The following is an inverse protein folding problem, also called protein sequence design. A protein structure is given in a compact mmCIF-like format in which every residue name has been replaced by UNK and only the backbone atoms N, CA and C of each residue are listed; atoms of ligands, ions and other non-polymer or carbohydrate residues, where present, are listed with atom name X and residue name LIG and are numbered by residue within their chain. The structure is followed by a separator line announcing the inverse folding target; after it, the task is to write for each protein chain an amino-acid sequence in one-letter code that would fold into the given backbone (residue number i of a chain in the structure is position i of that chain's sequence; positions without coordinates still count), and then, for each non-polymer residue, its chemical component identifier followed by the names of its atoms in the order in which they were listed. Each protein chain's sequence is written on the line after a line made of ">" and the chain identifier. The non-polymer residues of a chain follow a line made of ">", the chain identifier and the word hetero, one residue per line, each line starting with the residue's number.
data_IF_534242244385
#
_entry.id   IF_534242244385
#
_cell.length_a   1.000
_cell.length_b   1.000
_cell.length_c   1.000
_cell.angle_alpha   90.00
_cell.angle_beta   90.00
_cell.angle_gamma   90.00
#
_symmetry.space_group_name_H-M   'P 1'
#
loop_
_entity.id
_entity.type
_entity.pdbx_description
1 polymer ?
#
# COMPACT_ATOMS: atom_id res chain seq x y z
N UNK A 1 5.48 15.71 14.36
CA UNK A 1 6.94 14.80 14.10
C UNK A 1 7.26 14.28 13.03
N UNK A 2 8.56 14.24 12.33
CA UNK A 2 8.60 13.55 10.68
C UNK A 2 8.83 11.90 11.23
N UNK A 3 8.04 10.97 9.69
CA UNK A 3 8.47 9.82 9.69
C UNK A 3 9.13 9.58 9.43
N UNK A 4 9.66 7.75 10.04
CA UNK A 4 11.06 7.73 9.35
C UNK A 4 11.79 7.71 7.96
N UNK A 5 10.33 7.98 6.77
CA UNK A 5 10.84 8.42 5.54
C UNK A 5 11.67 9.81 5.44
N UNK A 6 11.62 10.38 6.38
CA UNK A 6 12.02 11.88 6.56
C UNK A 6 12.81 12.28 7.32
N UNK A 7 13.30 11.39 8.19
CA UNK A 7 14.31 11.98 8.93
C UNK A 7 15.87 11.68 8.25
N UNK A 8 16.89 12.46 9.07
CA UNK A 8 17.80 12.11 8.11
C UNK A 8 18.79 11.34 8.84
N UNK A 9 19.84 10.75 8.60
CA UNK A 9 20.73 9.39 8.94
C UNK A 9 21.07 9.84 10.27
N UNK A 10 20.35 8.89 11.05
CA UNK A 10 20.40 9.29 12.94
C UNK A 10 20.31 8.09 13.65
N UNK A 11 20.11 7.98 15.26
CA UNK A 11 20.01 6.88 15.60
C UNK A 11 18.72 6.40 16.16
N UNK A 12 17.26 7.71 15.50
CA UNK A 12 16.60 7.72 15.45
C UNK A 12 15.80 7.33 14.33
N UNK A 13 16.53 7.70 13.17
CA UNK A 13 16.05 6.96 11.88
C UNK A 13 16.37 5.39 12.49
N UNK A 14 17.66 4.74 12.54
CA UNK A 14 18.27 3.73 12.41
C UNK A 14 17.27 3.00 13.58
N UNK A 15 17.14 2.91 14.42
CA UNK A 15 16.34 2.32 15.48
C UNK A 15 14.78 1.78 14.92
N UNK A 16 14.02 2.94 14.37
CA UNK A 16 13.19 2.67 13.34
C UNK A 16 13.21 2.23 12.22
N UNK A 17 14.17 2.32 11.08
CA UNK A 17 14.75 1.29 10.36
C UNK A 17 14.53 -0.52 10.76
N UNK A 18 15.81 -0.33 11.80
CA UNK A 18 15.33 -1.89 12.78
C UNK A 18 14.28 -2.28 13.13
N UNK A 19 13.44 -1.68 13.42
CA UNK A 19 12.01 -2.28 13.91
C UNK A 19 11.09 -2.68 12.75
N UNK A 20 11.27 -1.68 11.53
CA UNK A 20 10.13 -2.84 10.50
C UNK A 20 11.02 -3.21 9.61
N UNK A 21 12.43 -3.81 9.49
CA UNK A 21 13.39 -4.79 9.02
C UNK A 21 12.92 -5.86 9.48
N UNK A 22 13.03 -6.22 10.93
CA UNK A 22 13.04 -7.21 11.88
C UNK A 22 11.37 -7.30 12.29
N UNK A 23 10.48 -6.68 12.24
CA UNK A 23 9.36 -6.89 13.24
C UNK A 23 8.33 -6.93 12.21
N UNK A 24 8.32 -6.45 10.91
CA UNK A 24 7.20 -6.00 9.91
C UNK A 24 7.67 -6.71 9.01
N UNK A 25 9.02 -6.60 8.19
CA UNK A 25 9.40 -7.31 6.82
C UNK A 25 10.37 -7.85 6.94
N UNK A 26 10.55 -8.46 8.12
CA UNK A 26 11.31 -9.91 8.02
C UNK A 26 11.21 -10.90 6.66
N UNK A 27 12.16 -11.81 6.33
CA UNK A 27 11.27 -13.07 5.68
C UNK A 27 10.26 -14.13 6.07
N UNK A 28 10.34 -14.66 7.53
CA UNK A 28 9.23 -15.35 7.59
C UNK A 28 7.89 -14.10 7.91
N UNK A 29 7.97 -12.91 8.33
CA UNK A 29 6.63 -12.49 8.07
C UNK A 29 6.25 -12.07 6.58
N UNK A 30 6.99 -11.93 5.51
CA UNK A 30 6.91 -11.55 4.49
C UNK A 30 6.46 -12.95 3.86
N UNK A 31 6.81 -14.08 4.37
CA UNK A 31 5.70 -15.71 4.07
C UNK A 31 5.21 -16.21 4.57
N UNK A 32 4.91 -16.06 5.91
CA UNK A 32 3.38 -15.55 7.01
C UNK A 32 2.66 -14.91 5.79
N UNK A 33 2.43 -13.83 5.39
CA UNK A 33 1.96 -13.03 4.19
C UNK A 33 1.89 -13.27 2.72
N UNK A 34 2.28 -14.32 2.61
CA UNK A 34 2.33 -14.58 0.61
C UNK A 34 0.71 -15.10 0.81
N UNK A 35 0.32 -16.19 1.61
CA UNK A 35 -1.35 -16.08 1.34
C UNK A 35 -1.99 -14.88 0.36
N UNK A 36 -1.89 -13.60 1.69
CA UNK A 36 -2.35 -12.48 1.57
C UNK A 36 -2.08 -11.83 0.02
N UNK A 37 -0.81 -12.06 -0.27
CA UNK A 37 -0.88 -11.02 -1.27
C UNK A 37 -0.95 -12.06 -2.22
N UNK A 38 -1.14 -13.05 -2.69
CA UNK A 38 -1.45 -13.84 -3.70
C UNK A 38 -3.42 -13.38 -3.67
N UNK A 39 -3.97 -13.47 -2.81
CA UNK A 39 -5.36 -13.10 -2.42
C UNK A 39 -5.63 -11.73 -3.01
N UNK A 40 -4.55 -10.54 -2.60
CA UNK A 40 -4.88 -9.12 -3.48
C UNK A 40 -4.67 -9.16 -4.79
N UNK A 41 -3.34 -10.05 -5.53
CA UNK A 41 -2.99 -10.47 -6.58
C UNK A 41 -4.09 -10.54 -7.50
N UNK A 42 -5.44 -11.51 -6.58
CA UNK A 42 -5.97 -12.14 -7.38
C UNK A 42 -7.24 -11.47 -7.36
N UNK A 43 -7.88 -10.42 -6.70
CA UNK A 43 -8.60 -9.47 -6.48
C UNK A 43 -8.28 -8.62 -7.45
N UNK A 44 -7.34 -8.12 -7.94
CA UNK A 44 -7.09 -6.99 -8.75
C UNK A 44 -7.33 -7.63 -10.04
N UNK A 45 -6.95 -9.01 -10.64
CA UNK A 45 -7.17 -10.04 -11.86
C UNK A 45 -8.12 -10.10 -12.07
N UNK A 46 -9.19 -10.02 -10.81
CA UNK A 46 -10.70 -10.30 -11.11
C UNK A 46 -11.48 -8.87 -11.52
N UNK A 47 -10.77 -8.31 -10.84
CA UNK A 47 -11.17 -6.49 -11.40
C UNK A 47 -10.76 -6.12 -13.13
N UNK A 48 -9.50 -6.56 -13.42
CA UNK A 48 -9.30 -6.02 -14.82
C UNK A 48 -9.89 -6.88 -15.84
N UNK A 49 -10.08 -8.45 -15.06
CA UNK A 49 -11.06 -9.51 -16.18
C UNK A 49 -12.49 -8.73 -16.14
N UNK A 50 -13.12 -8.62 -15.12
CA UNK A 50 -14.39 -7.88 -15.69
C UNK A 50 -14.40 -6.56 -16.25
N UNK A 51 -13.35 -5.55 -16.42
CA UNK A 51 -13.27 -4.69 -16.91
C UNK A 51 -13.07 -4.68 -18.18
N UNK A 52 -12.26 -5.54 -18.59
CA UNK A 52 -12.26 -6.53 -19.98
C UNK A 52 -12.92 -7.13 -20.90
N UNK A 53 -14.52 -7.50 -20.13
CA UNK A 53 -15.50 -8.21 -20.22
C UNK A 53 -16.83 -6.83 -20.58
N UNK A 54 -16.33 -5.82 -19.59
CA UNK A 54 -17.42 -5.15 -20.01
C UNK A 54 -17.08 -4.03 -20.80
N UNK A 55 -15.73 -4.22 -21.60
CA UNK A 55 -15.08 -3.16 -22.13
C UNK A 55 -14.95 -1.18 -21.30
N UNK A 56 -14.41 -1.62 -20.14
CA UNK A 56 -14.62 -0.14 -19.54
C UNK A 56 -12.60 -0.34 -19.07
N UNK A 57 -12.25 0.69 -19.35
CA UNK A 57 -10.56 1.10 -19.25
C UNK A 57 -9.99 0.99 -18.13
N UNK A 58 -9.23 0.41 -17.23
CA UNK A 58 -8.33 0.43 -16.19
C UNK A 58 -7.13 1.17 -16.58
N UNK A 59 -7.94 2.50 -15.07
CA UNK A 59 -6.73 3.18 -14.55
C UNK A 59 -5.93 1.95 -14.25
N UNK A 60 -3.92 1.82 -14.32
CA UNK A 60 -3.50 1.21 -13.90
C UNK A 60 -2.97 1.98 -12.54
N UNK A 61 -2.48 2.68 -12.31
CA UNK A 61 -2.18 4.16 -11.28
C UNK A 61 -3.20 3.52 -9.93
N UNK A 62 -4.37 3.65 -10.29
CA UNK A 62 -5.59 3.52 -9.45
C UNK A 62 -5.47 2.29 -8.96
N UNK A 63 -5.70 1.47 -9.79
CA UNK A 63 -5.26 0.10 -9.42
C UNK A 63 -4.41 -0.50 -9.00
N UNK A 64 -3.28 -0.30 -9.25
CA UNK A 64 -2.03 -0.30 -8.22
C UNK A 64 -2.18 0.09 -7.05
N UNK A 65 -2.21 1.20 -6.84
CA UNK A 65 -2.26 2.51 -5.46
C UNK A 65 -3.18 1.60 -4.75
N UNK A 66 -4.51 1.13 -5.23
CA UNK A 66 -5.96 0.47 -4.51
C UNK A 66 -5.07 -0.73 -3.97
N UNK A 67 -4.74 -1.59 -5.03
CA UNK A 67 -3.79 -2.68 -4.42
C UNK A 67 -2.82 -2.75 -3.23
N UNK A 68 -2.21 -1.82 -3.59
CA UNK A 68 -0.68 -1.80 -2.44
C UNK A 68 -1.33 -1.46 -1.00
N UNK A 69 -2.20 -0.44 -1.48
CA UNK A 69 -2.93 0.38 -0.14
C UNK A 69 -3.59 -0.77 0.64
N UNK A 70 -4.61 -1.62 0.24
CA UNK A 70 -5.22 -3.17 1.20
C UNK A 70 -4.40 -3.83 1.43
N UNK A 71 -3.12 -4.13 0.52
CA UNK A 71 -2.11 -5.07 0.93
C UNK A 71 -1.29 -4.60 2.64
N UNK A 72 -0.67 -3.20 2.17
CA UNK A 72 -0.17 -2.46 3.36
C UNK A 72 -1.36 -2.35 4.50
N UNK A 73 -2.62 -2.09 4.77
CA UNK A 73 -3.76 -2.21 5.01
C UNK A 73 -3.99 -3.52 5.91
N UNK A 74 -3.85 -4.53 5.29
CA UNK A 74 -4.17 -5.95 5.41
C UNK A 74 -2.73 -6.41 6.94
N UNK A 75 -1.63 -5.70 6.17
CA UNK A 75 -0.42 -6.72 6.96
C UNK A 75 -0.71 -5.99 8.29
N UNK A 76 -0.48 -4.23 8.31
CA UNK A 76 0.08 -3.54 9.48
C UNK A 76 -1.18 -3.62 10.76
N UNK A 77 -2.63 -4.00 9.96
CA UNK A 77 -3.75 -3.44 10.90
C UNK A 77 -4.93 -4.24 10.73
N UNK A 78 -4.75 -5.62 9.59
CA UNK A 78 -5.74 -6.51 9.66
C UNK A 78 -6.96 -5.85 9.10
N UNK A 79 -6.71 -4.91 8.84
CA UNK A 79 -8.25 -3.99 7.89
C UNK A 79 -7.97 -3.90 6.40
N UNK A 80 -9.47 -3.99 5.80
CA UNK A 80 -9.13 -3.50 4.09
C UNK A 80 -9.53 -1.96 3.96
N UNK A 81 -8.84 -0.91 3.54
CA UNK A 81 -8.95 0.22 3.64
C UNK A 81 -9.56 0.88 2.49
N UNK A 82 -9.67 0.14 1.74
CA UNK A 82 -10.10 0.82 -0.20
C UNK A 82 -10.59 -0.63 -0.94
N UNK A 83 -11.59 -0.04 -1.96
CA UNK A 83 -11.87 -0.98 -2.85
C UNK A 83 -11.79 -0.24 -4.19
N UNK A 84 -11.45 -1.44 -5.40
CA UNK A 84 -10.87 -1.24 -6.54
C UNK A 84 -11.92 -0.29 -7.15
N UNK A 85 -13.45 -0.47 -6.54
CA UNK A 85 -14.53 0.14 -7.39
C UNK A 85 -15.11 1.58 -6.54
N UNK A 86 -14.03 2.17 -5.29
CA UNK A 86 -14.65 3.18 -4.04
C UNK A 86 -13.60 4.11 -5.04
N UNK A 87 -13.97 5.53 -4.70
CA UNK A 87 -13.29 6.72 -4.18
C UNK A 87 -12.60 6.83 -3.06
N UNK A 88 -13.07 5.99 -2.10
CA UNK A 88 -11.59 6.46 -0.97
C UNK A 88 -10.45 6.01 -1.33
N UNK A 89 -9.66 4.87 -1.90
CA UNK A 89 -8.70 4.72 -2.22
C UNK A 89 -8.07 6.49 -3.38
N UNK A 90 -8.87 6.71 -4.03
CA UNK A 90 -8.61 7.94 -4.28
C UNK A 90 -8.18 9.06 -3.51
N UNK A 91 -9.43 9.39 -2.37
CA UNK A 91 -9.12 10.54 -1.55
C UNK A 91 -7.74 9.96 -0.74
N UNK A 92 -7.36 8.92 -0.38
CA UNK A 92 -6.87 8.21 0.52
C UNK A 92 -5.32 8.70 -0.46
N UNK A 93 -5.10 8.50 -2.08
CA UNK A 93 -3.52 8.82 -2.80
C UNK A 93 -3.79 10.18 -3.05
N UNK A 94 -4.90 11.20 -2.70
CA UNK A 94 -4.40 12.38 -2.90
C UNK A 94 -3.98 13.51 -1.67
N UNK A 95 -4.49 12.72 -0.22
CA UNK A 95 -4.45 12.91 0.78
C UNK A 95 -2.50 12.68 0.70
N UNK A 96 -2.14 11.63 0.53
CA UNK A 96 -0.67 11.06 0.67
C UNK A 96 -0.19 12.19 -0.64
N UNK A 97 -0.12 12.08 -1.18
CA UNK A 97 0.41 13.07 -2.24
C UNK A 97 0.31 14.73 -2.15
N UNK A 98 -0.51 14.84 -1.34
CA UNK A 98 -0.35 16.41 -1.16
C UNK A 98 0.64 16.44 0.29
N UNK A 99 0.82 15.55 0.95
CA UNK A 99 1.82 15.14 2.22
C UNK A 99 3.14 15.31 1.40
N UNK A 100 3.21 14.45 0.66
CA UNK A 100 4.66 14.33 -0.33
C UNK A 100 5.29 16.05 -0.79
N UNK A 101 3.92 16.35 -1.78
CA UNK A 101 4.36 17.81 -2.24
C UNK A 101 4.51 18.61 -0.58
N UNK A 102 3.82 18.86 0.11
CA UNK A 102 4.31 19.78 1.06
C UNK A 102 5.73 19.30 1.88
N UNK A 103 6.27 18.62 1.79
CA UNK A 103 7.89 17.90 2.41
C UNK A 103 8.91 17.87 1.67
N UNK A 104 8.29 17.89 0.58
CA UNK A 104 9.22 18.52 -1.16
C UNK A 104 9.97 19.65 -0.85
N UNK A 105 8.52 20.42 -0.33
CA UNK A 105 8.88 22.21 -0.93
C UNK A 105 10.04 22.80 0.78
#
# INVERSE_FOLDING_TARGET
>A
KLTMSWLPVSPKWRSFRKITTFHLLSPQRLDACCSLRQAKVQQLFEYVLQCSRTGQPVDIGKAAFTTSLNLLSKLFFSLELAHHRSTKSQEFKDLIWNIMEDIGK
#
